data_IF_504846681982
#
_entry.id   IF_504846681982
#
_cell.length_a   1.000
_cell.length_b   1.000
_cell.length_c   1.000
_cell.angle_alpha   90.00
_cell.angle_beta   90.00
_cell.angle_gamma   90.00
#
_symmetry.space_group_name_H-M   'P 1'
#
loop_
_entity.id
_entity.type
_entity.pdbx_description
1 polymer ?
#
# COMPACT_ATOMS: atom_id res chain seq x y z
N UNK A 1 33.38 -9.44 -36.00
CA UNK A 1 32.85 -9.63 -34.56
C UNK A 1 31.96 -8.28 -34.02
N UNK A 2 30.79 -8.60 -33.76
CA UNK A 2 30.04 -7.40 -33.60
C UNK A 2 30.74 -6.60 -32.26
N UNK A 3 31.09 -5.61 -32.07
CA UNK A 3 31.75 -4.76 -30.18
C UNK A 3 30.24 -4.76 -29.93
N UNK A 4 30.50 -5.72 -28.73
CA UNK A 4 29.31 -5.56 -27.59
C UNK A 4 29.72 -4.34 -27.07
N UNK A 5 29.30 -3.68 -26.90
CA UNK A 5 29.06 -2.27 -25.75
C UNK A 5 28.27 -2.69 -24.56
N UNK A 6 29.40 -3.24 -23.47
CA UNK A 6 28.62 -3.00 -22.60
C UNK A 6 28.34 -1.92 -21.44
N UNK A 7 28.79 -0.43 -22.03
CA UNK A 7 28.04 0.49 -21.39
C UNK A 7 26.74 0.68 -22.07
N UNK A 8 26.60 0.57 -22.93
CA UNK A 8 25.30 0.74 -23.45
C UNK A 8 24.61 0.04 -22.75
N UNK A 9 24.48 -1.83 -23.02
CA UNK A 9 23.40 -2.65 -21.97
C UNK A 9 23.36 -2.10 -20.21
N UNK A 10 24.41 -1.78 -19.96
CA UNK A 10 24.03 -1.15 -18.56
C UNK A 10 23.28 -0.27 -17.97
N UNK A 11 23.44 0.45 -19.33
CA UNK A 11 22.23 2.05 -19.12
C UNK A 11 20.89 1.61 -19.23
N UNK A 12 20.81 0.20 -20.44
CA UNK A 12 19.46 0.20 -20.40
C UNK A 12 18.65 -0.88 -19.06
N UNK A 13 19.56 -1.40 -18.87
CA UNK A 13 19.18 -2.58 -17.89
C UNK A 13 19.18 -1.27 -16.58
N UNK A 14 20.02 -0.81 -16.09
CA UNK A 14 19.47 0.68 -15.18
C UNK A 14 18.28 1.44 -15.30
N UNK A 15 17.68 1.99 -16.60
CA UNK A 15 16.91 2.42 -17.35
C UNK A 15 15.29 1.55 -16.93
N UNK A 16 15.39 0.52 -17.26
CA UNK A 16 14.73 -1.02 -17.24
C UNK A 16 14.36 -0.93 -15.60
N UNK A 17 15.36 -1.01 -14.75
CA UNK A 17 14.93 -1.12 -13.37
C UNK A 17 14.59 -0.04 -12.68
N UNK A 18 15.21 1.26 -13.10
CA UNK A 18 14.11 2.18 -13.22
C UNK A 18 12.78 2.37 -13.08
N UNK A 19 12.35 1.67 -13.99
CA UNK A 19 10.89 2.30 -14.62
C UNK A 19 10.16 0.48 -14.07
N UNK A 20 10.68 -0.13 -13.48
CA UNK A 20 10.46 -1.38 -12.81
C UNK A 20 9.85 -1.05 -11.13
N UNK A 21 10.61 -0.63 -10.77
CA UNK A 21 10.94 0.22 -9.60
C UNK A 21 9.67 1.55 -9.38
N UNK A 22 9.45 1.75 -10.16
CA UNK A 22 8.21 2.82 -10.46
C UNK A 22 7.13 2.51 -10.26
N UNK A 23 6.78 2.19 -9.17
CA UNK A 23 5.62 1.69 -8.15
C UNK A 23 4.30 2.76 -8.63
N UNK A 24 3.10 2.63 -9.10
CA UNK A 24 1.83 3.71 -9.61
C UNK A 24 1.99 3.92 -7.76
N UNK A 25 1.53 5.12 -8.00
CA UNK A 25 0.49 5.81 -6.91
C UNK A 25 -0.39 5.37 -6.42
N UNK A 26 -1.33 5.09 -7.93
CA UNK A 26 -2.66 3.98 -7.67
C UNK A 26 -2.71 3.09 -6.74
N UNK A 27 -1.47 2.14 -6.56
CA UNK A 27 -1.00 1.36 -5.57
C UNK A 27 -0.61 2.05 -4.11
N UNK A 28 -0.93 2.98 -4.18
CA UNK A 28 -0.83 3.80 -2.42
C UNK A 28 -2.00 4.23 -2.21
N UNK A 29 -3.09 4.11 -2.75
CA UNK A 29 -4.60 4.28 -2.55
C UNK A 29 -4.93 3.22 -1.51
N UNK A 30 -5.33 3.39 -0.12
CA UNK A 30 -5.66 2.31 0.39
C UNK A 30 -6.68 2.11 0.07
N UNK A 31 -7.87 1.10 0.60
CA UNK A 31 -9.26 1.18 0.13
C UNK A 31 -9.82 0.94 1.53
N UNK A 32 -9.21 1.51 2.91
CA UNK A 32 -9.15 2.15 3.80
C UNK A 32 -9.49 3.52 3.80
N UNK A 33 -8.78 4.07 3.05
CA UNK A 33 -9.00 5.60 2.98
C UNK A 33 -10.00 5.93 2.13
N UNK A 34 -11.00 5.25 1.78
CA UNK A 34 -12.28 5.55 1.44
C UNK A 34 -13.17 5.42 3.15
N UNK A 35 -12.84 4.83 4.05
CA UNK A 35 -13.63 4.81 5.24
C UNK A 35 -12.99 5.38 6.32
N UNK A 36 -11.79 6.69 6.29
CA UNK A 36 -11.09 7.54 6.90
C UNK A 36 -11.93 7.86 8.30
N UNK A 37 -12.79 8.84 8.21
CA UNK A 37 -13.56 8.96 9.31
C UNK A 37 -14.17 7.95 9.90
N UNK A 38 -14.79 6.68 9.29
CA UNK A 38 -15.17 5.90 10.01
C UNK A 38 -14.34 5.16 11.19
N UNK A 39 -13.30 4.67 10.04
CA UNK A 39 -12.12 4.38 11.28
C UNK A 39 -11.65 4.56 12.27
N UNK A 40 -10.68 6.21 12.31
CA UNK A 40 -10.60 7.20 12.82
C UNK A 40 -11.33 7.07 13.82
N UNK A 41 -12.75 7.60 13.95
CA UNK A 41 -13.88 7.84 14.97
C UNK A 41 -13.99 6.46 15.48
N UNK A 42 -14.00 5.19 15.69
CA UNK A 42 -14.32 4.41 16.06
C UNK A 42 -12.48 3.50 16.88
N UNK A 43 -11.31 4.50 16.42
CA UNK A 43 -10.24 4.33 17.03
C UNK A 43 -9.90 5.42 18.30
N UNK A 44 -10.44 6.58 18.13
CA UNK A 44 -10.45 7.40 18.85
C UNK A 44 -12.02 6.78 20.48
N UNK A 45 -12.43 6.49 19.81
CA UNK A 45 -13.57 5.67 20.64
C UNK A 45 -13.31 4.26 21.11
N UNK A 46 -11.31 3.95 21.25
CA UNK A 46 -10.78 3.14 21.79
C UNK A 46 -10.94 1.63 20.92
N UNK A 47 -11.69 1.57 19.45
CA UNK A 47 -11.26 0.37 19.19
C UNK A 47 -10.50 -0.05 18.67
N UNK A 48 -9.55 -1.08 19.32
CA UNK A 48 -8.39 -1.34 18.53
C UNK A 48 -8.48 -2.46 17.11
N UNK A 49 -6.87 -2.11 16.55
CA UNK A 49 -6.33 -2.87 15.38
C UNK A 49 -7.74 -3.83 14.27
N UNK A 50 -7.69 -4.82 15.76
CA UNK A 50 -8.62 -6.23 15.25
C UNK A 50 -10.11 -5.39 14.90
N UNK A 51 -10.35 -5.10 15.75
CA UNK A 51 -11.83 -4.80 16.11
C UNK A 51 -11.99 -3.85 14.67
N UNK A 52 -11.29 -3.02 14.37
CA UNK A 52 -11.65 -2.25 12.75
C UNK A 52 -11.50 -3.15 11.88
N UNK A 53 -11.20 -4.06 12.02
CA UNK A 53 -10.51 -5.13 10.73
C UNK A 53 -12.03 -5.83 10.94
N UNK A 54 -12.40 -6.81 11.88
CA UNK A 54 -14.01 -6.91 12.16
C UNK A 54 -14.84 -5.84 11.47
N UNK A 55 -14.40 -5.12 11.97
CA UNK A 55 -15.75 -3.73 11.42
C UNK A 55 -16.03 -4.42 10.04
N UNK A 56 -14.85 -3.72 9.50
CA UNK A 56 -14.40 -4.18 7.94
C UNK A 56 -15.16 -4.84 6.99
N UNK A 57 -14.97 -6.19 7.92
CA UNK A 57 -15.38 -7.55 7.20
C UNK A 57 -16.65 -7.30 7.44
N UNK A 58 -17.64 -6.88 8.58
CA UNK A 58 -18.89 -7.19 9.12
C UNK A 58 -19.86 -6.57 7.69
N UNK A 59 -19.22 -5.13 7.94
CA UNK A 59 -20.01 -4.08 7.61
C UNK A 59 -20.32 -3.58 6.38
N UNK A 60 -19.05 -3.49 5.62
CA UNK A 60 -18.12 -3.43 4.50
C UNK A 60 -17.89 -4.29 3.65
N UNK A 61 -18.13 -5.77 4.25
CA UNK A 61 -17.34 -6.90 3.49
C UNK A 61 -16.45 -6.71 2.91
N UNK A 62 -15.00 -6.28 3.95
CA UNK A 62 -13.76 -6.05 2.92
C UNK A 62 -12.85 -6.85 3.91
N UNK A 63 -12.27 -7.77 2.87
CA UNK A 63 -11.29 -8.75 3.62
C UNK A 63 -9.93 -7.87 3.56
N UNK A 64 -9.31 -7.27 4.85
CA UNK A 64 -7.29 -6.54 4.97
C UNK A 64 -7.36 -7.92 5.90
N UNK A 65 -5.56 -7.45 5.72
CA UNK A 65 -5.00 -8.42 7.06
C UNK A 65 -4.56 -7.00 8.04
N UNK A 66 -4.51 -7.76 9.32
CA UNK A 66 -3.96 -6.90 10.65
C UNK A 66 -3.19 -5.86 10.18
N UNK A 67 -2.26 -6.45 9.48
CA UNK A 67 -0.82 -5.51 9.29
C UNK A 67 -1.12 -4.29 8.51
N UNK A 68 -2.44 -4.46 7.56
CA UNK A 68 -2.92 -3.35 6.54
C UNK A 68 -3.27 -2.50 7.45
N UNK A 69 -4.34 -3.27 8.42
CA UNK A 69 -4.94 -1.77 9.21
C UNK A 69 -3.99 -1.34 10.13
N UNK A 70 -3.47 -2.07 10.77
CA UNK A 70 -2.13 -1.21 12.07
C UNK A 70 -0.87 -0.33 11.02
N UNK A 71 -0.50 -0.64 9.84
CA UNK A 71 -0.09 -0.01 9.06
C UNK A 71 -0.91 1.79 8.49
N UNK A 72 -1.83 1.29 8.10
CA UNK A 72 -2.68 2.24 8.12
C UNK A 72 -2.96 3.56 9.00
N UNK A 73 -3.62 3.05 10.24
CA UNK A 73 -3.11 3.41 11.61
C UNK A 73 -1.95 4.54 11.81
N UNK A 74 -0.62 3.46 11.62
CA UNK A 74 0.43 4.54 11.78
C UNK A 74 0.45 5.53 10.64
N UNK A 75 0.13 5.57 9.63
CA UNK A 75 -0.12 6.49 9.04
C UNK A 75 -0.94 7.56 8.85
N UNK A 76 -2.40 7.75 9.61
CA UNK A 76 -3.32 8.37 9.59
C UNK A 76 -4.02 8.63 11.18
N UNK A 77 -3.38 8.19 12.13
CA UNK A 77 -3.63 8.13 13.52
C UNK A 77 -2.56 9.18 14.35
#
# INVERSE_FOLDING_TARGET
MSYFDVQSELSTLKAQTKTIRKRSYSARKSRLDKYTHQLLALHQAGATAAELQRWLRTNKRIKVAHSTVLRWLEKHG
#
